data_IF_797626322273
#
_entry.id   IF_797626322273
#
_cell.length_a   1.000
_cell.length_b   1.000
_cell.length_c   1.000
_cell.angle_alpha   90.00
_cell.angle_beta   90.00
_cell.angle_gamma   90.00
#
_symmetry.space_group_name_H-M   'P 1'
#
loop_
_entity.id
_entity.type
_entity.pdbx_description
1 polymer ?
#
# COMPACT_ATOMS: atom_id res chain seq x y z
N UNK A 1 -16.92 4.27 0.86
CA UNK A 1 -15.98 4.35 1.69
C UNK A 1 -16.13 3.18 2.93
N UNK A 2 -15.43 1.93 2.43
CA UNK A 2 -15.46 0.80 3.23
C UNK A 2 -14.13 -0.32 3.33
N UNK A 3 -13.10 -0.42 2.31
CA UNK A 3 -12.05 -0.26 2.00
C UNK A 3 -11.30 -0.22 2.81
N UNK A 4 -11.04 0.49 3.07
CA UNK A 4 -9.77 1.20 4.29
C UNK A 4 -10.10 0.66 5.33
N UNK A 5 -10.91 0.22 5.90
CA UNK A 5 -11.38 -0.19 7.71
C UNK A 5 -11.50 -1.97 7.40
N UNK A 6 -11.51 -2.44 6.49
CA UNK A 6 -11.58 -4.16 6.29
C UNK A 6 -10.10 -4.10 5.95
N UNK A 7 -9.47 -3.52 5.33
CA UNK A 7 -7.91 -2.74 5.07
C UNK A 7 -7.06 -3.67 6.34
N UNK A 8 -7.68 -3.02 7.83
CA UNK A 8 -6.29 -2.70 9.12
C UNK A 8 -7.56 -3.61 9.67
N UNK A 9 -8.55 -4.39 9.67
CA UNK A 9 -9.59 -5.28 10.37
C UNK A 9 -8.55 -6.47 10.01
N UNK A 10 -8.56 -6.69 9.06
CA UNK A 10 -8.66 -8.23 8.83
C UNK A 10 -7.06 -8.71 8.36
N UNK A 11 -5.86 -7.59 8.47
CA UNK A 11 -4.96 -7.98 8.16
C UNK A 11 -4.30 -8.24 6.99
N UNK A 12 -5.18 -8.26 6.21
CA UNK A 12 -5.30 -8.59 4.73
C UNK A 12 -4.13 -7.66 3.66
N UNK A 13 -3.08 -8.31 3.31
CA UNK A 13 -2.23 -7.31 1.91
C UNK A 13 -3.52 -7.48 0.87
N UNK A 14 -3.59 -6.60 0.36
CA UNK A 14 -4.36 -6.13 -0.67
C UNK A 14 -2.74 -5.53 -1.95
N UNK A 15 -3.71 -6.37 -2.63
CA UNK A 15 -2.90 -6.20 -4.27
C UNK A 15 -3.78 -4.79 -5.08
N UNK A 16 -2.73 -3.79 -5.24
CA UNK A 16 -3.71 -2.86 -5.88
C UNK A 16 -2.29 -2.54 -7.45
N UNK A 17 -3.39 -2.15 -8.39
CA UNK A 17 -2.37 -1.96 -9.59
C UNK A 17 -2.46 -0.67 -9.48
N UNK A 18 -1.77 0.37 -10.25
CA UNK A 18 -2.44 2.62 -10.81
C UNK A 18 -2.56 1.83 -11.92
N UNK A 19 -3.66 3.04 -11.98
CA UNK A 19 -4.63 3.55 -13.16
C UNK A 19 -3.25 4.43 -13.92
N UNK A 20 -2.77 4.87 -13.19
CA UNK A 20 -1.65 6.27 -14.01
C UNK A 20 -0.46 5.66 -13.27
N UNK A 21 0.69 6.33 -14.18
CA UNK A 21 1.97 7.30 -13.52
C UNK A 21 2.29 7.99 -12.32
N UNK A 22 2.44 7.53 -11.09
CA UNK A 22 2.28 8.22 -9.89
C UNK A 22 3.27 7.50 -8.84
N UNK A 23 3.30 7.93 -7.41
CA UNK A 23 4.17 7.54 -6.62
C UNK A 23 3.43 6.84 -5.76
N UNK A 24 4.60 5.87 -5.00
CA UNK A 24 3.42 5.16 -3.95
C UNK A 24 3.31 6.26 -2.68
N UNK A 25 3.45 7.49 -2.20
CA UNK A 25 2.76 8.22 -1.90
C UNK A 25 1.89 8.93 -2.09
N UNK A 26 1.47 9.01 -3.02
CA UNK A 26 0.14 9.30 -3.66
C UNK A 26 -0.89 8.47 -4.05
N UNK A 27 -0.28 7.15 -4.05
CA UNK A 27 -1.67 5.74 -4.01
C UNK A 27 -1.95 5.89 -2.38
N UNK A 28 -0.89 5.70 -1.07
CA UNK A 28 -1.32 5.82 -0.31
C UNK A 28 -2.36 6.85 0.54
N UNK A 29 -2.17 8.03 -0.57
CA UNK A 29 -3.30 9.29 -0.10
C UNK A 29 -4.27 9.07 -0.65
N UNK A 30 -4.60 8.13 -2.03
CA UNK A 30 -5.85 8.01 -2.87
C UNK A 30 -6.45 7.16 -1.79
N UNK A 31 -5.56 5.98 -0.87
CA UNK A 31 -6.71 5.26 -0.17
C UNK A 31 -6.93 5.63 1.13
N UNK A 32 -6.42 7.27 1.89
CA UNK A 32 -6.25 7.54 2.89
C UNK A 32 -5.90 6.58 3.97
N UNK A 33 -4.07 6.09 3.33
CA UNK A 33 -3.34 5.81 4.64
C UNK A 33 -2.11 6.06 5.08
N UNK A 34 -2.15 7.98 4.44
CA UNK A 34 -1.15 8.57 4.63
C UNK A 34 -1.03 8.67 6.41
N UNK A 35 0.47 8.13 6.83
CA UNK A 35 0.86 8.26 7.95
C UNK A 35 0.59 7.28 8.91
N UNK A 36 -0.05 5.85 8.28
CA UNK A 36 0.06 4.75 8.99
C UNK A 36 1.36 4.37 8.32
N UNK A 37 1.97 3.03 9.95
CA UNK A 37 3.27 2.06 9.23
C UNK A 37 2.79 1.19 8.15
N UNK A 38 2.72 1.36 7.05
CA UNK A 38 2.53 0.26 6.12
C UNK A 38 4.14 -0.41 5.48
N UNK A 39 4.35 -2.06 5.20
CA UNK A 39 5.05 -2.16 4.54
C UNK A 39 4.52 -2.50 3.24
N UNK A 40 5.27 -1.72 1.95
CA UNK A 40 4.89 -1.32 0.70
C UNK A 40 6.04 -2.48 -0.04
N UNK A 41 5.18 -3.25 -0.66
CA UNK A 41 5.98 -3.94 -1.83
C UNK A 41 5.65 -3.79 -3.39
N UNK A 42 6.56 -3.40 -4.26
CA UNK A 42 6.09 -3.09 -5.82
C UNK A 42 6.81 -4.11 -6.24
N UNK A 43 6.49 -4.88 -7.15
CA UNK A 43 6.68 -6.00 -7.96
C UNK A 43 7.36 -7.04 -6.94
N UNK A 44 6.92 -7.34 -5.85
CA UNK A 44 7.93 -8.49 -4.80
C UNK A 44 8.86 -7.68 -3.91
N UNK A 45 9.67 -6.08 -4.19
CA UNK A 45 10.30 -5.52 -4.03
C UNK A 45 9.68 -4.34 -3.41
N UNK A 46 10.74 -4.35 -1.60
CA UNK A 46 10.09 -3.03 -1.02
C UNK A 46 10.66 -1.80 -1.94
N UNK A 47 9.59 -0.51 -1.51
CA UNK A 47 9.12 0.36 -1.63
C UNK A 47 9.56 1.17 -0.56
N UNK A 48 10.01 2.36 -1.14
CA UNK A 48 9.83 3.65 -0.31
C UNK A 48 8.68 5.00 -0.72
N UNK A 49 7.64 5.67 -0.09
CA UNK A 49 7.03 6.52 -0.46
C UNK A 49 7.27 7.41 -1.66
N UNK A 50 8.43 7.24 -2.31
CA UNK A 50 9.09 8.29 -3.17
C UNK A 50 9.38 7.08 -4.48
N UNK A 51 8.64 6.12 -4.81
CA UNK A 51 9.01 5.21 -5.26
C UNK A 51 7.92 5.12 -6.35
N UNK A 52 8.21 5.61 -8.01
CA UNK A 52 7.34 5.89 -8.96
C UNK A 52 6.74 4.17 -9.36
N UNK A 53 5.45 4.30 -9.39
CA UNK A 53 4.66 2.83 -10.06
C UNK A 53 4.04 3.52 -11.20
N UNK A 54 3.44 2.23 -11.84
CA UNK A 54 2.48 2.76 -13.08
C UNK A 54 1.37 1.51 -13.07
N UNK A 55 0.81 1.69 -14.16
CA UNK A 55 -0.45 0.90 -14.87
C UNK A 55 -0.21 -0.97 -15.06
N UNK A 56 1.23 -1.24 -15.35
CA UNK A 56 2.21 -2.37 -15.08
C UNK A 56 2.68 -2.92 -13.74
N UNK A 57 2.57 -1.98 -12.68
CA UNK A 57 3.54 -2.44 -11.62
C UNK A 57 2.09 -2.91 -10.42
N UNK A 58 2.44 -4.32 -10.00
CA UNK A 58 1.75 -4.43 -8.78
C UNK A 58 2.23 -4.18 -7.45
N UNK A 59 1.60 -3.50 -6.95
CA UNK A 59 1.31 -2.77 -5.13
C UNK A 59 1.32 -3.93 -4.77
N UNK A 60 1.52 -4.15 -3.00
CA UNK A 60 1.26 -4.94 -2.22
C UNK A 60 1.45 -4.11 -0.97
N UNK A 61 0.14 -3.46 -0.06
CA UNK A 61 0.29 -2.89 0.90
C UNK A 61 -0.02 -4.01 2.11
N UNK A 62 1.45 -3.79 3.04
CA UNK A 62 1.21 -4.68 3.94
C UNK A 62 1.11 -4.44 5.16
N UNK A 63 0.34 -4.75 6.00
CA UNK A 63 -0.43 -3.97 7.48
C UNK A 63 1.00 -4.18 8.32
N UNK A 64 1.58 -3.34 8.89
CA UNK A 64 2.79 -3.15 9.81
C UNK A 64 1.87 -3.92 11.25
N UNK A 65 1.81 -5.63 11.11
CA UNK A 65 1.61 -6.11 12.33
C UNK A 65 2.96 -6.23 13.48
N UNK A 66 2.45 -5.59 14.60
CA UNK A 66 3.70 -5.21 15.53
C UNK A 66 3.29 -6.78 16.12
N UNK A 67 3.95 -7.76 15.37
CA UNK A 67 4.11 -8.86 16.33
C UNK A 67 4.58 -8.79 17.89
N UNK A 68 3.48 -9.48 18.72
CA UNK A 68 3.68 -9.26 20.06
C UNK A 68 4.86 -9.49 20.39
N UNK A 69 5.96 -9.28 20.97
CA UNK A 69 6.90 -9.38 22.18
C UNK A 69 7.25 -8.18 23.19
#
# INVERSE_FOLDING_TARGET
MKQTQELLDTGLYETFTPDRAMTVADLLSELNLEGKYFGILVNSKNATPETKIGPTDEVIVLPHIAGGA
#
